data_IF_081081346996
#
_entry.id   IF_081081346996
#
_cell.length_a   1.000
_cell.length_b   1.000
_cell.length_c   1.000
_cell.angle_alpha   90.00
_cell.angle_beta   90.00
_cell.angle_gamma   90.00
#
_symmetry.space_group_name_H-M   'P 1'
#
loop_
_entity.id
_entity.type
_entity.pdbx_description
1 polymer ?
#
# COMPACT_ATOMS: atom_id res chain seq x y z
N UNK A 1 3.10 -2.23 -11.53
CA UNK A 1 3.30 -2.47 -12.77
C UNK A 1 4.56 -4.02 -13.07
N UNK A 2 4.41 -4.75 -11.92
CA UNK A 2 5.57 -5.70 -11.63
C UNK A 2 4.70 -6.78 -11.21
N UNK A 3 3.01 -6.78 -11.06
CA UNK A 3 2.54 -8.09 -11.24
C UNK A 3 2.17 -8.60 -12.81
N UNK A 4 1.76 -7.67 -13.68
CA UNK A 4 1.17 -8.08 -15.21
C UNK A 4 2.50 -8.01 -15.97
N UNK A 5 4.00 -7.43 -15.43
CA UNK A 5 5.54 -7.20 -16.27
C UNK A 5 6.40 -9.29 -15.73
N UNK A 6 5.50 -9.70 -14.93
CA UNK A 6 5.64 -10.93 -14.29
C UNK A 6 4.92 -12.30 -15.08
N UNK A 7 3.59 -11.93 -14.94
CA UNK A 7 2.84 -12.97 -16.34
C UNK A 7 3.26 -12.91 -17.10
N UNK A 8 3.14 -11.66 -17.72
CA UNK A 8 4.27 -11.46 -18.96
C UNK A 8 5.12 -12.44 -19.33
N UNK A 9 6.38 -11.72 -18.68
CA UNK A 9 7.98 -12.67 -18.29
C UNK A 9 7.69 -14.40 -18.21
N UNK A 10 6.90 -14.86 -17.50
CA UNK A 10 6.57 -16.15 -18.08
C UNK A 10 5.86 -16.63 -18.92
N UNK A 11 4.44 -15.71 -19.59
CA UNK A 11 3.98 -16.09 -21.05
C UNK A 11 5.06 -16.46 -21.83
N UNK A 12 5.83 -15.56 -22.33
CA UNK A 12 6.68 -14.67 -23.33
C UNK A 12 8.40 -15.08 -23.17
N UNK A 13 8.56 -16.35 -22.22
CA UNK A 13 9.85 -16.71 -21.75
C UNK A 13 10.68 -17.11 -22.92
N UNK A 14 9.68 -17.53 -24.20
CA UNK A 14 10.68 -18.37 -25.28
C UNK A 14 10.60 -17.12 -25.87
N UNK A 15 9.42 -16.61 -26.63
CA UNK A 15 9.18 -15.54 -27.59
C UNK A 15 10.02 -14.50 -27.78
N UNK A 16 10.09 -13.82 -26.38
CA UNK A 16 10.61 -11.98 -26.19
C UNK A 16 11.49 -12.30 -24.13
N UNK A 17 12.38 -13.25 -25.07
CA UNK A 17 13.15 -13.52 -23.57
C UNK A 17 14.18 -12.71 -22.87
N UNK A 18 14.37 -11.31 -23.91
CA UNK A 18 14.93 -10.33 -23.49
C UNK A 18 14.89 -9.03 -22.27
N UNK A 19 13.02 -9.99 -22.84
CA UNK A 19 12.12 -8.51 -21.93
C UNK A 19 11.87 -9.08 -20.94
N UNK A 20 11.52 -10.58 -21.19
CA UNK A 20 11.17 -10.73 -19.61
C UNK A 20 12.49 -11.45 -18.69
N UNK A 21 13.19 -11.29 -19.03
CA UNK A 21 14.79 -11.24 -18.25
C UNK A 21 14.47 -10.08 -17.67
N UNK A 22 14.73 -8.79 -18.28
CA UNK A 22 14.23 -7.76 -18.01
C UNK A 22 13.31 -7.42 -16.91
N UNK A 23 12.63 -7.69 -17.05
CA UNK A 23 11.28 -7.91 -15.91
C UNK A 23 11.76 -8.41 -14.71
N UNK A 24 11.83 -9.85 -14.90
CA UNK A 24 12.29 -10.43 -13.70
C UNK A 24 13.30 -9.94 -12.64
N UNK A 25 14.63 -9.25 -13.50
CA UNK A 25 15.66 -8.81 -13.18
C UNK A 25 14.75 -7.18 -12.24
N UNK A 26 14.32 -6.69 -12.79
CA UNK A 26 13.85 -5.36 -12.18
C UNK A 26 12.19 -5.89 -11.03
N UNK A 27 11.85 -6.72 -11.03
CA UNK A 27 11.19 -7.14 -9.92
C UNK A 27 11.98 -7.59 -8.77
N UNK A 28 13.01 -8.76 -8.88
CA UNK A 28 13.78 -8.75 -8.06
C UNK A 28 14.57 -7.57 -7.29
N UNK A 29 14.56 -6.16 -7.78
CA UNK A 29 15.40 -5.09 -7.48
C UNK A 29 14.27 -4.36 -6.46
N UNK A 30 13.05 -4.57 -7.17
CA UNK A 30 11.81 -3.88 -6.33
C UNK A 30 11.25 -4.38 -5.35
N UNK A 31 11.36 -5.82 -4.92
CA UNK A 31 11.59 -6.50 -3.81
C UNK A 31 11.92 -6.03 -2.49
N UNK A 32 13.06 -5.91 -2.88
CA UNK A 32 13.68 -5.11 -1.37
C UNK A 32 13.56 -4.01 -1.17
N UNK A 33 12.49 -3.47 -1.32
CA UNK A 33 11.94 -1.87 -1.34
C UNK A 33 10.52 -2.26 -0.79
N UNK A 34 9.98 -3.18 -1.50
CA UNK A 34 8.52 -3.23 -1.44
C UNK A 34 7.86 -4.37 -0.40
N UNK A 35 9.24 -5.28 0.32
CA UNK A 35 8.21 -5.94 1.63
C UNK A 35 8.72 -5.28 2.54
N UNK A 36 9.07 -3.80 2.57
CA UNK A 36 8.74 -3.41 3.94
C UNK A 36 7.36 -2.32 3.66
N UNK A 37 6.03 -2.77 2.49
CA UNK A 37 5.43 -1.80 3.09
C UNK A 37 4.00 -3.06 3.44
N UNK A 38 4.81 -4.08 3.71
CA UNK A 38 4.03 -5.26 5.19
C UNK A 38 4.64 -5.34 6.90
N UNK A 39 3.69 -5.33 7.38
CA UNK A 39 4.28 -5.44 9.17
C UNK A 39 4.62 -7.24 9.05
N UNK A 40 4.84 -7.72 10.57
CA UNK A 40 5.01 -9.11 10.98
C UNK A 40 3.91 -10.00 10.63
N UNK A 41 2.59 -9.29 11.03
CA UNK A 41 0.93 -9.49 10.75
C UNK A 41 0.54 -9.61 9.61
N UNK A 42 1.42 -9.29 7.96
CA UNK A 42 0.83 -9.11 6.82
C UNK A 42 0.35 -8.52 6.24
N UNK A 43 -0.10 -7.48 7.50
CA UNK A 43 -0.80 -5.96 6.78
C UNK A 43 0.31 -5.06 6.06
N UNK A 44 -0.84 -4.77 5.14
CA UNK A 44 -0.34 -3.74 3.81
C UNK A 44 0.03 -2.10 4.64
N UNK A 45 0.69 -1.50 3.90
CA UNK A 45 -0.19 0.43 4.31
C UNK A 45 -1.44 0.52 3.48
N UNK A 46 -1.78 1.03 4.01
CA UNK A 46 -3.32 1.68 3.69
C UNK A 46 -2.86 2.57 2.97
N UNK A 47 -1.93 2.57 1.58
CA UNK A 47 -1.67 3.85 1.04
C UNK A 47 -2.60 3.77 -0.82
N UNK A 48 -3.13 4.71 -1.40
CA UNK A 48 -3.59 4.97 -2.52
C UNK A 48 -4.87 4.73 -2.75
N UNK A 49 -5.33 4.85 -3.98
CA UNK A 49 -6.99 4.58 -4.35
C UNK A 49 -7.55 3.41 -4.81
N UNK A 50 -6.51 1.95 -4.92
CA UNK A 50 -6.95 1.13 -4.93
C UNK A 50 -7.30 -0.27 -3.92
N UNK A 51 -7.27 0.57 -2.69
CA UNK A 51 -7.49 -0.10 -1.16
C UNK A 51 -8.15 -0.92 -1.55
N UNK A 52 -9.40 -1.14 -1.83
CA UNK A 52 -10.38 -1.76 -1.75
C UNK A 52 -10.23 -3.44 -2.28
N UNK A 53 -8.83 -3.53 -3.04
CA UNK A 53 -8.49 -4.73 -4.01
C UNK A 53 -7.83 -5.27 -2.86
N UNK A 54 -7.72 -5.22 -1.21
CA UNK A 54 -7.20 -5.45 -0.11
C UNK A 54 -5.73 -6.86 -0.41
N UNK A 55 -6.98 -7.74 -0.89
CA UNK A 55 -5.77 -9.02 -1.05
C UNK A 55 -4.33 -8.58 -2.23
N UNK A 56 -4.95 -7.82 -3.15
CA UNK A 56 -3.97 -7.41 -4.40
C UNK A 56 -2.56 -7.15 -3.73
N UNK A 57 -2.71 -7.10 -2.33
CA UNK A 57 -1.79 -5.96 -2.12
C UNK A 57 -0.17 -6.67 -2.32
N UNK A 58 -0.36 -7.90 -1.96
CA UNK A 58 0.81 -9.10 -1.43
C UNK A 58 0.77 -9.99 -2.77
N UNK A 59 -0.06 -9.85 -4.13
CA UNK A 59 0.26 -10.64 -5.32
C UNK A 59 1.35 -10.07 -5.86
N UNK A 60 2.00 -9.67 -5.26
CA UNK A 60 3.91 -9.67 -5.91
C UNK A 60 4.29 -10.90 -5.63
N UNK A 61 4.31 -11.59 -4.53
CA UNK A 61 4.99 -12.09 -4.14
C UNK A 61 4.40 -13.25 -4.63
N UNK A 62 3.18 -13.53 -4.72
CA UNK A 62 2.36 -15.02 -5.59
C UNK A 62 3.12 -15.45 -6.91
N UNK A 63 2.85 -13.59 -7.58
CA UNK A 63 3.18 -13.82 -9.17
C UNK A 63 4.75 -14.31 -9.07
N UNK A 64 6.05 -13.89 -8.07
CA UNK A 64 7.47 -13.84 -8.20
C UNK A 64 7.43 -15.47 -8.10
N UNK A 65 6.52 -16.31 -7.27
CA UNK A 65 6.57 -17.81 -7.15
C UNK A 65 6.42 -18.50 -8.44
N UNK A 66 5.15 -18.05 -9.15
CA UNK A 66 4.83 -18.77 -10.24
C UNK A 66 5.44 -18.04 -11.58
N UNK A 67 6.86 -16.86 -11.22
CA UNK A 67 7.79 -16.53 -11.97
C UNK A 67 8.99 -17.37 -12.07
N UNK A 68 9.00 -18.35 -11.08
CA UNK A 68 10.21 -18.61 -10.61
C UNK A 68 11.34 -17.82 -10.22
N UNK A 69 10.79 -16.75 -9.22
CA UNK A 69 11.62 -16.13 -8.58
C UNK A 69 11.32 -16.04 -7.08
N UNK A 70 12.61 -15.63 -6.66
CA UNK A 70 12.76 -15.61 -5.42
C UNK A 70 13.57 -14.69 -4.89
N UNK A 71 12.73 -13.60 -4.44
CA UNK A 71 13.62 -12.33 -3.75
C UNK A 71 14.19 -12.77 -2.66
N UNK A 72 13.46 -13.06 -2.21
CA UNK A 72 13.02 -14.06 -0.80
C UNK A 72 12.84 -15.78 0.02
N UNK A 73 13.81 -15.93 0.60
CA UNK A 73 13.41 -17.52 0.67
C UNK A 73 11.61 -17.86 0.66
N UNK A 74 11.56 -19.06 -0.40
CA UNK A 74 9.66 -19.36 -0.34
C UNK A 74 9.24 -19.70 0.87
N UNK A 75 9.34 -20.46 2.01
CA UNK A 75 9.31 -19.53 3.50
C UNK A 75 9.05 -18.59 3.88
N UNK A 76 9.62 -17.49 3.44
CA UNK A 76 8.98 -16.30 3.98
C UNK A 76 7.96 -15.50 3.05
N UNK A 77 8.11 -16.00 1.49
CA UNK A 77 6.98 -15.01 0.45
C UNK A 77 5.68 -16.03 1.36
N UNK A 78 5.82 -17.76 1.39
CA UNK A 78 4.80 -18.17 1.80
C UNK A 78 3.67 -17.66 3.54
N UNK A 79 5.22 -17.72 4.32
CA UNK A 79 4.63 -16.94 5.05
C UNK A 79 4.24 -15.63 5.27
N UNK A 80 4.50 -14.70 4.28
CA UNK A 80 3.51 -13.58 4.30
C UNK A 80 2.74 -13.39 3.52
N UNK A 81 2.33 -14.53 1.97
CA UNK A 81 0.70 -14.39 1.56
C UNK A 81 0.01 -15.14 2.35
N UNK A 82 0.23 -15.55 3.37
CA UNK A 82 -0.56 -16.67 4.35
C UNK A 82 -0.89 -15.60 5.41
N UNK A 83 -0.30 -15.34 5.68
CA UNK A 83 -0.06 -13.83 7.48
C UNK A 83 -1.13 -13.09 6.57
N UNK A 84 -1.02 -12.35 5.44
CA UNK A 84 -1.95 -11.49 4.83
C UNK A 84 -3.11 -11.44 4.17
N UNK A 85 -3.57 -12.89 3.91
CA UNK A 85 -5.26 -13.69 3.55
C UNK A 85 -5.33 -13.84 5.65
N UNK A 86 -4.62 -14.30 6.26
CA UNK A 86 -5.17 -14.76 7.71
C UNK A 86 -5.76 -13.08 8.09
N UNK A 87 -4.51 -12.46 8.01
CA UNK A 87 -5.43 -11.36 8.75
C UNK A 87 -6.56 -10.17 8.17
N UNK A 88 -6.93 -10.54 6.77
CA UNK A 88 -8.26 -9.99 6.19
C UNK A 88 -8.93 -10.62 6.43
N UNK A 89 -9.34 -12.04 6.70
CA UNK A 89 -10.29 -12.74 6.89
C UNK A 89 -11.06 -12.58 8.35
N UNK A 90 -10.17 -12.01 9.39
CA UNK A 90 -10.22 -11.99 10.60
C UNK A 90 -11.15 -10.38 10.75
N UNK A 91 -11.28 -9.80 9.59
CA UNK A 91 -12.03 -8.24 9.26
C UNK A 91 -12.82 -8.40 8.97
N UNK A 92 -14.55 -7.73 9.42
CA UNK A 92 -15.84 -7.72 8.90
C UNK A 92 -15.64 -7.17 7.34
N UNK A 93 -15.24 -8.02 6.41
CA UNK A 93 -14.54 -7.45 4.79
C UNK A 93 -15.99 -8.44 3.84
N UNK A 94 -16.66 -9.08 4.56
CA UNK A 94 -18.09 -9.97 4.11
C UNK A 94 -19.26 -9.01 4.42
N UNK A 95 -19.97 -8.82 3.02
CA UNK A 95 -21.72 -9.01 3.75
C UNK A 95 -22.46 -9.95 4.13
N UNK A 96 -23.92 -9.65 4.40
CA UNK A 96 -24.56 -11.14 4.94
C UNK A 96 -24.26 -12.08 3.94
N UNK A 97 -24.21 -11.78 2.66
CA UNK A 97 -24.44 -13.26 1.55
C UNK A 97 -23.44 -13.33 1.38
N UNK A 98 -22.13 -13.47 2.03
CA UNK A 98 -20.66 -13.69 1.82
C UNK A 98 -19.73 -13.40 1.30
N UNK A 99 -20.66 -12.39 0.15
CA UNK A 99 -19.63 -11.62 -0.44
C UNK A 99 -18.52 -10.44 -0.33
N UNK A 100 -17.35 -10.57 -1.05
CA UNK A 100 -16.41 -9.44 -0.48
C UNK A 100 -17.13 -7.73 -0.49
N UNK A 101 -16.93 -6.99 0.48
CA UNK A 101 -17.40 -5.36 0.33
C UNK A 101 -16.53 -4.52 -0.12
N UNK A 102 -17.15 -3.40 -0.95
CA UNK A 102 -16.27 -1.98 -0.77
C UNK A 102 -15.72 -1.42 0.23
N UNK A 103 -14.66 -1.51 0.78
CA UNK A 103 -14.11 -0.71 1.33
C UNK A 103 -12.52 -1.15 1.92
N UNK A 104 -11.98 -0.57 3.12
CA UNK A 104 -10.74 -1.07 3.64
C UNK A 104 -10.77 -1.40 5.59
N UNK A 105 -10.73 -2.62 5.60
CA UNK A 105 -10.60 -2.89 7.32
C UNK A 105 -12.47 -3.54 7.10
N UNK A 106 -13.15 -2.75 6.74
CA UNK A 106 -14.68 -2.72 7.14
C UNK A 106 -15.32 -2.34 5.57
N UNK A 107 -16.66 -2.74 5.46
CA UNK A 107 -17.45 -1.77 4.15
C UNK A 107 -16.97 -0.09 4.68
N UNK A 108 -16.77 0.26 3.51
CA UNK A 108 -17.23 1.69 3.43
C UNK A 108 -17.24 2.54 2.11
N UNK A 109 -17.94 2.85 1.68
CA UNK A 109 -18.53 3.36 0.70
C UNK A 109 -18.33 4.79 0.32
N UNK A 110 -17.59 5.55 0.95
CA UNK A 110 -16.91 6.90 1.00
C UNK A 110 -15.63 7.02 0.43
N UNK A 111 -15.33 6.01 0.27
CA UNK A 111 -14.11 5.84 0.21
C UNK A 111 -14.06 4.95 -1.45
N UNK A 112 -14.60 5.02 -2.04
CA UNK A 112 -14.94 4.37 -3.31
C UNK A 112 -14.37 4.94 -4.09
N UNK A 113 -14.03 4.43 -5.85
CA UNK A 113 -13.45 4.83 -6.56
C UNK A 113 -14.68 5.15 -7.68
N UNK A 114 -14.71 5.86 -8.53
CA UNK A 114 -15.73 5.51 -9.78
C UNK A 114 -15.59 4.45 -10.65
N UNK A 115 -14.97 3.90 -10.47
CA UNK A 115 -14.81 2.55 -11.36
C UNK A 115 -15.23 1.31 -10.85
N UNK A 116 -15.20 1.56 -9.46
CA UNK A 116 -15.69 0.78 -8.26
C UNK A 116 -17.17 0.23 -8.76
N UNK A 117 -17.78 -1.28 -9.02
CA UNK A 117 -18.94 -1.96 -8.65
C UNK A 117 -18.91 -3.12 -7.81
N UNK A 118 -19.94 -3.69 -7.32
CA UNK A 118 -20.08 -4.67 -6.48
C UNK A 118 -18.86 -6.16 -6.56
N UNK A 119 -18.86 -6.03 -7.76
CA UNK A 119 -17.70 -7.45 -8.28
C UNK A 119 -16.28 -7.02 -8.13
N UNK A 120 -16.05 -5.55 -8.07
CA UNK A 120 -14.25 -5.15 -7.78
C UNK A 120 -14.00 -5.45 -6.64
N UNK A 121 -14.05 -5.91 -5.57
CA UNK A 121 -13.22 -6.39 -4.84
C UNK A 121 -12.27 -7.90 -5.29
N UNK A 122 -13.49 -8.22 -5.85
CA UNK A 122 -12.63 -9.99 -6.37
C UNK A 122 -11.21 -9.53 -7.48
N UNK A 123 -11.13 -8.58 -7.72
CA UNK A 123 -9.87 -8.55 -8.58
C UNK A 123 -8.05 -8.71 -7.26
N UNK A 124 -8.97 -8.85 -6.11
CA UNK A 124 -7.87 -9.00 -5.28
C UNK A 124 -8.00 -10.48 -4.87
N UNK A 125 -8.52 -11.76 -6.43
CA UNK A 125 -8.15 -12.72 -6.93
C UNK A 125 -6.80 -13.07 -7.25
N UNK A 126 -5.87 -11.99 -7.77
CA UNK A 126 -4.26 -11.97 -8.16
C UNK A 126 -3.70 -12.35 -7.09
N UNK A 127 -3.84 -12.27 -5.73
CA UNK A 127 -3.03 -12.91 -4.37
C UNK A 127 -3.29 -14.59 -5.05
N UNK A 128 -4.04 -15.06 -5.47
CA UNK A 128 -4.09 -16.44 -5.97
C UNK A 128 -3.07 -17.13 -7.05
N UNK A 129 -2.40 -15.99 -7.27
CA UNK A 129 -1.73 -16.28 -8.65
C UNK A 129 -0.16 -17.79 -8.55
N UNK A 130 -0.15 -18.34 -6.63
CA UNK A 130 0.57 -18.95 -6.51
C UNK A 130 -0.32 -20.85 -6.32
N UNK A 131 -1.64 -20.48 -7.09
CA UNK A 131 -2.75 -21.50 -6.82
C UNK A 131 -1.97 -22.58 -8.55
N UNK A 132 -1.60 -21.50 -9.19
CA UNK A 132 -1.05 -22.10 -10.29
C UNK A 132 0.04 -23.02 -10.23
N UNK A 133 0.66 -23.05 -8.96
CA UNK A 133 2.40 -23.77 -9.67
C UNK A 133 1.85 -25.27 -9.29
N UNK A 134 3.07 -25.84 -9.52
CA UNK A 134 2.66 -26.97 -9.60
C UNK A 134 2.98 -28.32 -8.68
N UNK A 135 2.04 -29.34 -8.07
CA UNK A 135 1.65 -29.74 -7.18
C UNK A 135 2.73 -30.17 -5.93
N UNK A 136 4.29 -30.61 -6.68
CA UNK A 136 5.44 -30.70 -6.21
C UNK A 136 6.60 -29.31 -5.69
N UNK A 137 6.05 -28.47 -5.96
CA UNK A 137 6.45 -26.94 -5.87
C UNK A 137 7.05 -26.82 -4.52
N UNK A 138 8.11 -26.14 -3.51
CA UNK A 138 8.36 -26.06 -2.26
C UNK A 138 7.23 -25.56 -1.13
N UNK A 139 6.49 -24.34 -2.33
CA UNK A 139 5.52 -23.63 -1.30
C UNK A 139 4.72 -24.16 -0.84
N UNK A 140 3.70 -25.65 -0.92
CA UNK A 140 3.13 -26.38 -0.33
C UNK A 140 3.77 -26.93 0.81
N UNK A 141 4.70 -27.77 0.45
CA UNK A 141 5.56 -28.10 2.10
C UNK A 141 6.53 -27.40 3.35
N UNK A 142 7.12 -26.66 2.58
CA UNK A 142 7.84 -26.01 3.59
C UNK A 142 6.47 -25.30 4.25
N UNK A 143 7.59 -24.83 5.94
CA UNK A 143 6.76 -24.29 6.64
C UNK A 143 6.64 -22.48 6.46
N UNK A 144 5.94 -21.74 7.11
CA UNK A 144 5.60 -20.28 7.01
C UNK A 144 7.18 -19.76 7.96
N UNK A 145 8.20 -18.24 7.28
CA UNK A 145 8.81 -18.12 7.87
C UNK A 145 7.88 -16.72 8.26
N UNK A 146 8.93 -15.44 9.43
CA UNK A 146 8.65 -14.56 9.66
C UNK A 146 9.87 -13.81 8.23
N UNK A 147 9.20 -12.52 8.41
CA UNK A 147 10.20 -11.36 7.50
C UNK A 147 11.69 -11.53 7.78
N UNK A 148 12.45 -11.23 6.84
CA UNK A 148 13.33 -11.30 6.79
C UNK A 148 14.04 -10.30 8.45
N UNK A 149 14.89 -9.71 8.76
CA UNK A 149 15.24 -8.74 9.44
C UNK A 149 15.91 -7.22 8.35
N UNK A 150 14.94 -6.25 8.93
CA UNK A 150 15.26 -5.50 8.19
C UNK A 150 15.74 -4.19 8.73
N UNK A 151 16.42 -3.31 8.16
CA UNK A 151 16.37 -2.23 8.93
C UNK A 151 15.36 -1.53 9.91
N UNK A 152 14.89 -0.63 10.40
CA UNK A 152 14.35 0.15 10.84
C UNK A 152 13.73 1.37 9.26
N UNK A 153 14.35 1.89 8.87
CA UNK A 153 14.48 2.95 7.96
C UNK A 153 14.68 2.39 6.38
N UNK A 154 13.14 2.35 5.83
CA UNK A 154 13.62 2.60 3.93
C UNK A 154 13.37 3.68 3.10
N UNK A 155 13.73 4.54 2.90
CA UNK A 155 13.78 5.47 1.88
C UNK A 155 13.68 5.51 0.41
N UNK A 156 12.13 5.78 0.43
CA UNK A 156 11.67 5.30 -1.23
C UNK A 156 11.33 6.04 -2.14
N UNK A 157 12.73 6.84 -2.82
CA UNK A 157 12.91 8.07 -3.05
C UNK A 157 11.51 8.27 -4.66
N UNK A 158 11.94 6.72 -5.50
CA UNK A 158 10.68 6.82 -6.96
C UNK A 158 9.51 6.86 -6.28
N UNK A 159 9.05 6.30 -5.17
CA UNK A 159 8.01 6.01 -4.43
C UNK A 159 7.32 7.26 -3.88
N UNK A 160 7.94 7.75 -3.85
CA UNK A 160 7.67 9.09 -3.08
C UNK A 160 7.57 8.94 -1.23
N UNK A 161 8.40 7.96 -0.88
CA UNK A 161 7.68 7.69 0.54
C UNK A 161 8.83 7.76 1.22
N UNK A 162 8.72 7.76 2.75
CA UNK A 162 9.81 7.41 3.72
C UNK A 162 8.89 5.95 4.59
N UNK A 163 9.50 5.03 4.79
CA UNK A 163 9.14 3.91 5.12
C UNK A 163 9.87 3.58 6.87
N UNK A 164 8.80 3.13 7.53
CA UNK A 164 9.76 2.93 8.76
C UNK A 164 8.74 1.75 9.67
N UNK A 165 10.02 0.85 9.93
CA UNK A 165 9.70 -0.08 10.75
C UNK A 165 9.51 0.24 12.24
N UNK A 166 8.80 -0.14 13.00
CA UNK A 166 8.76 0.61 14.56
C UNK A 166 7.52 -1.00 14.94
N UNK A 167 8.07 -1.12 16.79
CA UNK A 167 7.14 -2.75 16.82
C UNK A 167 6.91 -3.60 16.26
N UNK A 168 6.26 -4.03 15.92
CA UNK A 168 4.99 -5.40 14.75
C UNK A 168 4.24 -4.43 13.82
N UNK A 169 4.59 -3.17 13.62
CA UNK A 169 4.28 -2.36 12.34
C UNK A 169 4.33 -1.74 11.62
N UNK A 170 4.23 -1.24 10.26
CA UNK A 170 4.85 -0.12 9.43
C UNK A 170 3.72 1.19 9.50
N UNK A 171 5.21 1.82 9.21
CA UNK A 171 4.67 3.45 8.83
C UNK A 171 5.06 4.05 7.53
N UNK A 172 4.72 4.49 6.45
CA UNK A 172 4.73 5.07 5.42
C UNK A 172 4.88 6.43 5.44
N UNK A 173 5.47 7.92 5.61
CA UNK A 173 5.49 8.79 5.15
C UNK A 173 5.93 9.04 4.23
N UNK A 174 4.29 10.11 3.95
CA UNK A 174 4.25 10.93 2.35
C UNK A 174 4.47 12.45 2.30
N UNK A 175 5.09 12.30 1.60
CA UNK A 175 5.74 14.03 1.34
C UNK A 175 4.83 14.97 0.38
N UNK A 176 3.21 13.98 0.00
CA UNK A 176 2.12 15.19 -0.13
C UNK A 176 2.29 14.86 -1.78
N UNK A 177 3.08 14.23 -2.51
CA UNK A 177 3.42 13.96 -3.81
C UNK A 177 2.10 13.07 -4.53
N UNK A 178 1.08 13.29 -5.36
CA UNK A 178 0.48 12.65 -6.12
C UNK A 178 0.01 13.49 -7.15
N UNK A 179 -0.75 12.37 -8.60
CA UNK A 179 -1.24 13.22 -9.67
C UNK A 179 -2.76 14.56 -8.97
N UNK A 180 -2.56 15.13 -9.76
CA UNK A 180 -4.01 16.42 -9.68
C UNK A 180 -4.92 15.53 -10.44
N UNK A 181 -4.98 14.74 -11.39
CA UNK A 181 -5.93 14.19 -12.24
C UNK A 181 -6.33 13.30 -11.15
N UNK A 182 -7.79 13.89 -10.93
CA UNK A 182 -8.64 13.27 -9.39
C UNK A 182 -9.32 12.10 -9.73
N UNK A 183 -8.98 11.29 -8.85
CA UNK A 183 -9.73 10.32 -8.18
C UNK A 183 -10.68 10.47 -7.17
N UNK A 184 -11.44 9.58 -6.52
CA UNK A 184 -12.47 10.00 -5.82
C UNK A 184 -11.40 9.31 -3.78
N UNK A 185 -11.27 10.66 -2.95
CA UNK A 185 -10.73 10.58 -1.93
C UNK A 185 -9.27 10.96 -1.96
N UNK A 186 -8.82 10.98 -2.98
CA UNK A 186 -7.46 11.46 -3.18
C UNK A 186 -6.34 11.76 -1.99
N UNK A 187 -7.22 13.00 -1.70
CA UNK A 187 -6.39 13.67 -0.56
C UNK A 187 -6.39 12.63 0.74
N UNK A 188 -7.39 12.28 0.89
CA UNK A 188 -7.14 10.98 2.01
C UNK A 188 -6.23 9.81 1.50
N UNK A 189 -6.30 9.35 0.44
CA UNK A 189 -5.40 8.21 -0.34
C UNK A 189 -4.02 8.39 -0.51
N UNK A 190 -3.67 9.82 -0.40
CA UNK A 190 -1.91 10.10 -0.87
C UNK A 190 -1.97 11.03 -0.02
N UNK A 191 -2.54 11.77 0.62
CA UNK A 191 -2.14 13.48 0.81
C UNK A 191 -1.65 13.13 2.73
N UNK A 192 -2.12 12.40 3.53
CA UNK A 192 -1.87 12.36 4.60
C UNK A 192 -0.33 12.64 5.26
N UNK A 193 -0.10 12.39 6.27
CA UNK A 193 1.40 12.84 6.86
C UNK A 193 2.02 11.38 6.92
N UNK A 194 1.08 10.32 7.52
CA UNK A 194 1.53 9.27 7.96
C UNK A 194 0.24 7.69 7.33
N UNK A 195 0.37 6.56 7.15
CA UNK A 195 -0.44 5.57 6.78
C UNK A 195 0.30 4.38 7.72
N UNK A 196 0.15 4.03 8.72
CA UNK A 196 0.09 3.05 9.31
C UNK A 196 -0.75 1.74 9.05
N UNK A 197 -0.13 0.12 8.88
CA UNK A 197 -0.33 -0.86 9.30
C UNK A 197 -1.57 -1.17 9.97
N UNK A 198 -1.84 -0.75 11.28
CA UNK A 198 -2.36 -0.85 12.34
C UNK A 198 -4.18 -0.55 12.24
N UNK A 199 -3.59 0.55 11.07
CA UNK A 199 -5.01 1.24 10.87
C UNK A 199 -5.75 1.18 9.98
N UNK A 200 -6.58 1.85 9.70
CA UNK A 200 -7.59 1.23 8.45
C UNK A 200 -7.83 2.97 8.09
N UNK A 201 -7.90 3.25 6.65
CA UNK A 201 -8.32 4.51 6.19
C UNK A 201 -8.90 5.43 6.52
N UNK A 202 -9.13 6.49 7.33
CA UNK A 202 -10.32 7.69 7.34
C UNK A 202 -10.24 8.03 6.03
N UNK A 203 -11.13 9.04 5.38
CA UNK A 203 -12.09 9.51 4.36
C UNK A 203 -12.78 10.23 4.33
N UNK A 204 -12.47 11.66 4.63
CA UNK A 204 -13.63 12.53 4.67
C UNK A 204 -14.77 12.43 4.00
N UNK A 205 -16.23 12.74 4.71
CA UNK A 205 -17.19 12.44 4.05
C UNK A 205 -17.66 14.49 3.13
N UNK A 206 -17.37 14.93 4.14
CA UNK A 206 -16.93 16.26 3.54
C UNK A 206 -15.82 17.52 4.21
N UNK A 207 -16.14 18.85 3.58
CA UNK A 207 -15.15 19.73 4.03
C UNK A 207 -15.71 20.80 4.94
N UNK A 208 -16.86 20.82 5.39
CA UNK A 208 -17.79 21.85 6.12
C UNK A 208 -17.48 21.43 7.20
N UNK A 209 -17.46 20.90 8.02
CA UNK A 209 -17.42 20.34 9.63
C UNK A 209 -16.34 20.04 9.35
N UNK A 210 -15.49 20.35 10.76
CA UNK A 210 -14.39 19.48 11.13
C UNK A 210 -14.57 17.79 11.47
N UNK A 211 -15.85 17.63 11.91
CA UNK A 211 -15.91 16.02 12.23
C UNK A 211 -16.70 15.37 10.49
N UNK A 212 -17.03 15.97 9.49
CA UNK A 212 -17.02 15.12 8.55
C UNK A 212 -15.66 14.98 7.61
N UNK A 213 -14.99 15.79 7.65
CA UNK A 213 -13.65 16.04 7.52
C UNK A 213 -12.83 15.16 8.22
N UNK A 214 -12.65 14.35 9.18
CA UNK A 214 -12.11 13.78 9.85
C UNK A 214 -10.44 13.43 9.52
N UNK A 215 -10.18 15.03 9.77
CA UNK A 215 -8.29 15.02 8.86
C UNK A 215 -7.39 14.40 9.99
N UNK A 216 -7.68 13.17 9.58
CA UNK A 216 -6.68 12.05 10.95
C UNK A 216 -5.17 11.98 10.49
N UNK A 217 -4.26 12.18 10.73
CA UNK A 217 -2.37 12.40 10.40
C UNK A 217 -2.24 13.45 9.10
N UNK A 218 -3.43 14.82 9.17
CA UNK A 218 -2.85 15.79 9.00
C UNK A 218 -3.71 17.30 9.75
N UNK A 219 -3.00 17.96 9.26
CA UNK A 219 -3.07 19.47 9.80
C UNK A 219 -4.40 19.98 8.99
N UNK A 220 -5.55 20.91 9.72
CA UNK A 220 -6.64 21.07 9.32
C UNK A 220 -6.39 22.61 9.57
N UNK A 221 -7.14 23.38 8.08
CA UNK A 221 -7.66 25.03 8.96
C UNK A 221 -8.67 25.33 8.44
N UNK A 222 -9.26 25.39 9.26
CA UNK A 222 -11.03 25.99 9.54
C UNK A 222 -10.92 27.43 9.09
N UNK A 223 -11.38 27.52 7.88
CA UNK A 223 -11.43 28.84 7.19
C UNK A 223 -13.00 29.19 6.35
N UNK A 224 -13.40 30.25 6.68
CA UNK A 224 -14.97 30.92 5.77
C UNK A 224 -15.94 29.67 6.38
N UNK A 225 -16.28 28.46 6.64
CA UNK A 225 -16.66 27.76 7.27
C UNK A 225 -16.50 26.19 6.10
N UNK A 226 -15.06 25.98 5.80
CA UNK A 226 -14.50 24.90 5.17
C UNK A 226 -12.91 24.23 5.56
N UNK A 227 -13.02 23.41 6.27
CA UNK A 227 -11.93 22.25 6.06
C UNK A 227 -11.08 22.05 5.21
N UNK A 228 -9.96 23.11 5.17
CA UNK A 228 -8.64 22.40 4.96
C UNK A 228 -7.47 21.57 4.70
N UNK A 229 -7.11 20.85 4.19
CA UNK A 229 -5.92 20.11 4.77
C UNK A 229 -4.64 20.04 3.42
N UNK A 230 -3.91 19.42 3.87
CA UNK A 230 -2.88 19.30 3.35
C UNK A 230 -2.99 18.50 1.86
N UNK A 231 -2.68 19.44 0.92
CA UNK A 231 -2.95 18.59 -0.65
C UNK A 231 -1.66 18.21 -1.31
N UNK A 232 -1.32 18.60 -2.53
CA UNK A 232 -0.23 18.54 -3.18
C UNK A 232 0.70 19.50 -2.84
N UNK A 233 1.61 19.40 -2.30
CA UNK A 233 2.96 19.98 -1.77
C UNK A 233 3.63 20.80 -3.04
N UNK A 234 4.03 21.56 -3.09
CA UNK A 234 4.56 22.98 -3.92
C UNK A 234 6.06 22.49 -3.89
N UNK A 235 6.55 22.06 -2.93
CA UNK A 235 7.96 21.52 -2.68
C UNK A 235 8.29 20.50 -1.67
N UNK A 236 8.73 19.42 -2.02
CA UNK A 236 9.16 18.10 -1.09
C UNK A 236 9.98 17.51 -1.19
N UNK A 237 10.93 16.88 -0.12
CA UNK A 237 11.67 15.92 -0.10
C UNK A 237 12.13 14.53 0.70
N UNK A 238 11.92 13.96 0.43
CA UNK A 238 12.66 12.46 1.28
C UNK A 238 13.68 12.80 1.56
N UNK A 239 14.52 12.63 2.78
CA UNK A 239 15.32 13.12 3.59
C UNK A 239 15.73 12.00 3.95
N UNK A 240 17.15 11.71 4.41
CA UNK A 240 18.03 10.46 5.30
C UNK A 240 17.31 10.03 6.59
N UNK A 241 16.07 10.98 7.01
CA UNK A 241 15.85 10.49 8.32
C UNK A 241 14.04 10.89 7.87
N UNK A 242 13.26 11.19 7.09
CA UNK A 242 11.58 11.73 7.14
C UNK A 242 11.58 12.20 6.05
N UNK A 243 11.27 12.94 5.84
CA UNK A 243 9.63 13.72 5.18
C UNK A 243 10.24 15.15 5.46
N UNK A 244 10.10 16.12 4.36
CA UNK A 244 9.87 17.29 4.52
C UNK A 244 9.05 17.70 3.22
N UNK A 245 8.31 19.11 3.60
CA UNK A 245 7.27 19.31 2.24
C UNK A 245 7.33 20.45 2.72
N UNK A 246 6.76 21.73 1.72
CA UNK A 246 6.45 22.56 1.67
C UNK A 246 5.07 22.91 1.03
N UNK A 247 3.77 23.58 1.28
CA UNK A 247 2.32 23.37 1.26
C UNK A 247 1.57 24.53 1.49
N UNK A 248 0.23 24.66 0.98
CA UNK A 248 -0.69 25.95 0.60
C UNK A 248 -1.96 25.25 1.30
N UNK A 249 -2.70 25.29 2.76
CA UNK A 249 -3.79 25.24 2.92
C UNK A 249 -4.99 26.12 1.61
N UNK A 250 -4.39 27.39 2.04
CA UNK A 250 -5.31 28.53 1.64
C UNK A 250 -4.69 29.68 1.49
N UNK A 251 -4.93 30.81 0.55
CA UNK A 251 -4.14 31.90 -0.45
C UNK A 251 -3.72 32.62 0.75
N UNK A 252 -2.50 32.77 0.49
CA UNK A 252 -2.14 34.10 2.28
C UNK A 252 -1.05 32.97 2.90
N UNK A 253 -1.36 31.58 3.20
CA UNK A 253 -0.84 30.18 4.10
C UNK A 253 -0.02 29.56 3.51
N UNK A 254 1.53 29.54 4.46
CA UNK A 254 2.40 28.71 3.71
C UNK A 254 2.85 27.94 4.96
N UNK A 255 2.60 26.39 4.58
CA UNK A 255 3.07 25.98 5.94
C UNK A 255 4.26 24.98 5.27
N UNK A 256 5.33 24.94 6.27
CA UNK A 256 6.72 23.98 6.01
C UNK A 256 6.25 22.28 7.13
N UNK A 257 6.04 21.61 7.12
CA UNK A 257 6.07 20.34 7.61
C UNK A 257 7.50 19.86 7.49
N UNK A 258 7.84 19.09 8.46
CA UNK A 258 9.13 18.27 8.96
C UNK A 258 8.60 16.80 9.56
N UNK A 259 8.89 15.06 9.36
CA UNK A 259 8.33 14.76 9.95
C UNK A 259 9.48 13.42 10.07
N UNK A 260 9.68 13.20 11.17
CA UNK A 260 11.16 12.21 11.39
C UNK A 260 10.69 11.26 12.12
N UNK A 261 10.19 10.10 11.56
CA UNK A 261 10.38 8.57 12.76
C UNK A 261 11.42 8.31 13.73
N UNK A 262 10.76 8.06 14.48
CA UNK A 262 11.38 7.08 16.03
C UNK A 262 10.83 6.08 16.59
N UNK A 263 10.84 5.35 17.56
CA UNK A 263 11.09 4.15 18.22
C UNK A 263 9.40 3.67 18.61
N UNK A 264 8.74 5.43 18.82
CA UNK A 264 7.16 5.49 19.32
C UNK A 264 6.23 5.87 17.94
N UNK A 265 7.08 6.16 16.92
CA UNK A 265 6.13 6.81 15.42
C UNK A 265 6.87 7.99 15.25
N UNK A 266 6.56 9.17 15.36
CA UNK A 266 7.29 10.57 14.64
C UNK A 266 6.65 11.56 15.36
#
# INVERSE_FOLDING_TARGET
MHFYSLNYAVIMEKDDPERAKKYKARAMEFAKQFIYWFDEEGEAIPFGRSLTYRFSQVSFFSVCLLAGLEPFPVPVMKGLIARHLRTWLKRPIFDRDHVLTIGYGYPNLTMVERYNAPGSPYWGMKVFAFLLLPDDHPFWSVEEAPLPKLAPACPQKYADLFVYHYGNHTTAFAPGVYSPNGHGQIVAKYGKFAYDTRFSISVAKSCYELHENAPDNMLAFWIDGYVYVRRICEESKITENGVWSKWSPYPGITVETTITPDAGGH
#
